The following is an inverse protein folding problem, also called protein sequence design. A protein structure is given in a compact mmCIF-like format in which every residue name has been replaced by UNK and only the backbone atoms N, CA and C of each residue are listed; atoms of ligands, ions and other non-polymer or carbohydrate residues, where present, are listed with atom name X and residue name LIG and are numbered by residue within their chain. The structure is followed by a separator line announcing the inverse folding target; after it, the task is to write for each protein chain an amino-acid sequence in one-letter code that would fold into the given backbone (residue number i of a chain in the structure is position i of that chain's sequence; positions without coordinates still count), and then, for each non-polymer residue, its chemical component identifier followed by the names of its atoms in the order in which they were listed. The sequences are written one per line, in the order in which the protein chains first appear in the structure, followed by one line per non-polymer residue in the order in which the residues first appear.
data_IF_101927793024
#
_entry.id   IF_101927793024
#
_cell.length_a   1.000
_cell.length_b   1.000
_cell.length_c   1.000
_cell.angle_alpha   90.00
_cell.angle_beta   90.00
_cell.angle_gamma   90.00
#
_symmetry.space_group_name_H-M   'P 1'
#
loop_
_entity.id
_entity.type
_entity.pdbx_description
1 polymer ?
#
# COMPACT_ATOMS: atom_id res chain seq x y z
N UNK A 1 34.15 -13.26 -18.85
CA UNK A 1 33.95 -14.12 -17.91
C UNK A 1 32.88 -15.23 -18.34
N UNK A 2 33.19 -16.28 -18.65
CA UNK A 2 32.35 -17.83 -19.30
C UNK A 2 31.46 -18.14 -18.07
N UNK A 3 30.69 -17.98 -18.50
CA UNK A 3 29.33 -17.97 -17.43
C UNK A 3 29.54 -19.56 -17.67
N UNK A 4 29.82 -20.64 -16.95
CA UNK A 4 29.52 -21.77 -16.74
C UNK A 4 28.18 -22.32 -16.90
N UNK A 5 27.45 -23.56 -16.73
CA UNK A 5 26.24 -24.09 -16.75
C UNK A 5 26.10 -24.16 -15.38
N UNK A 6 24.92 -23.85 -14.44
CA UNK A 6 24.39 -23.97 -13.51
C UNK A 6 23.86 -25.13 -13.03
N UNK A 7 24.69 -25.96 -11.26
CA UNK A 7 24.31 -26.64 -10.96
C UNK A 7 22.90 -27.43 -11.13
N UNK A 8 22.11 -28.54 -11.35
CA UNK A 8 20.52 -28.47 -11.70
C UNK A 8 20.82 -29.28 -10.36
N UNK A 9 19.37 -28.85 -9.24
CA UNK A 9 19.20 -29.90 -8.59
C UNK A 9 18.71 -31.29 -8.87
N UNK A 10 19.29 -32.06 -8.10
CA UNK A 10 19.58 -33.53 -8.57
C UNK A 10 18.41 -34.05 -8.18
N UNK A 11 17.39 -34.26 -7.06
CA UNK A 11 15.80 -34.38 -7.07
C UNK A 11 14.72 -33.69 -8.05
N UNK A 12 15.38 -32.65 -8.85
CA UNK A 12 14.31 -32.34 -10.30
C UNK A 12 14.58 -33.09 -11.77
N UNK A 13 16.09 -34.00 -11.43
CA UNK A 13 16.73 -34.13 -12.77
C UNK A 13 16.03 -35.91 -12.48
N UNK A 14 16.04 -36.42 -11.20
CA UNK A 14 15.30 -37.47 -10.95
C UNK A 14 13.46 -37.50 -11.08
N UNK A 15 13.03 -36.55 -11.41
CA UNK A 15 11.44 -35.56 -11.73
C UNK A 15 11.15 -36.27 -13.35
N UNK A 16 12.17 -35.97 -14.08
CA UNK A 16 12.70 -35.73 -15.38
C UNK A 16 13.44 -37.08 -15.75
N UNK A 17 13.83 -37.48 -15.34
CA UNK A 17 14.78 -38.52 -16.24
C UNK A 17 13.76 -40.41 -16.84
N UNK A 18 12.33 -40.31 -15.92
CA UNK A 18 11.07 -41.02 -17.08
C UNK A 18 10.76 -40.36 -18.03
N UNK A 19 10.97 -38.90 -18.33
CA UNK A 19 10.48 -38.27 -19.34
C UNK A 19 10.91 -38.20 -20.56
N UNK A 20 12.83 -38.36 -20.26
CA UNK A 20 13.64 -37.98 -21.46
C UNK A 20 13.33 -38.85 -22.54
N UNK A 21 12.41 -39.95 -22.92
CA UNK A 21 12.71 -40.47 -23.99
C UNK A 21 11.35 -40.02 -24.97
N UNK A 22 10.45 -39.14 -24.07
CA UNK A 22 9.30 -38.63 -24.90
C UNK A 22 9.58 -37.17 -25.28
N UNK A 23 11.11 -36.49 -24.92
CA UNK A 23 11.04 -35.11 -25.58
C UNK A 23 12.19 -34.86 -26.50
N UNK A 24 12.88 -34.41 -26.93
CA UNK A 24 14.45 -34.00 -27.55
C UNK A 24 15.04 -33.57 -26.53
N UNK A 25 14.74 -32.98 -25.06
CA UNK A 25 15.89 -32.34 -24.60
C UNK A 25 15.25 -32.79 -22.77
N UNK A 26 15.92 -32.78 -22.35
CA UNK A 26 15.41 -32.92 -20.74
C UNK A 26 14.96 -31.24 -19.65
N UNK A 27 14.88 -30.05 -21.04
CA UNK A 27 14.26 -29.18 -20.56
C UNK A 27 13.17 -28.58 -21.04
N UNK A 28 12.80 -29.61 -22.02
CA UNK A 28 11.79 -29.59 -22.86
C UNK A 28 11.16 -30.50 -21.85
N UNK A 29 11.05 -31.44 -21.44
CA UNK A 29 10.44 -32.66 -20.75
C UNK A 29 9.92 -31.98 -19.03
N UNK A 30 11.07 -31.00 -18.78
CA UNK A 30 10.86 -30.43 -17.41
C UNK A 30 9.98 -29.00 -17.45
N UNK A 31 9.75 -28.59 -18.83
CA UNK A 31 8.94 -27.24 -18.83
C UNK A 31 7.50 -27.66 -18.99
N UNK A 32 7.18 -29.34 -19.98
CA UNK A 32 6.18 -29.84 -19.60
C UNK A 32 5.64 -30.40 -18.33
N UNK A 33 6.56 -30.62 -17.79
CA UNK A 33 5.74 -30.96 -16.42
C UNK A 33 5.26 -29.94 -15.05
N UNK A 34 6.22 -28.83 -15.50
CA UNK A 34 5.77 -27.51 -15.25
C UNK A 34 4.32 -27.13 -16.04
N UNK A 35 3.70 -27.25 -16.61
CA UNK A 35 2.33 -27.56 -16.94
C UNK A 35 2.64 -25.95 -18.16
N UNK A 36 3.69 -25.88 -19.15
CA UNK A 36 4.09 -25.04 -19.80
C UNK A 36 3.34 -25.19 -21.44
N UNK A 37 2.43 -24.88 -21.47
CA UNK A 37 1.88 -24.86 -23.35
C UNK A 37 2.50 -24.85 -24.26
N UNK A 38 3.88 -24.41 -24.64
CA UNK A 38 4.32 -23.97 -25.54
C UNK A 38 5.27 -25.43 -26.35
N UNK A 39 5.47 -26.41 -25.12
CA UNK A 39 5.79 -27.11 -25.31
C UNK A 39 4.79 -29.06 -25.28
N UNK A 40 5.01 -29.84 -25.92
CA UNK A 40 4.22 -30.92 -26.90
C UNK A 40 5.22 -31.90 -26.68
N UNK A 41 4.53 -32.89 -26.19
CA UNK A 41 5.63 -34.33 -26.26
C UNK A 41 5.46 -35.05 -27.55
N UNK A 42 6.85 -35.39 -28.05
CA UNK A 42 6.88 -35.93 -29.33
C UNK A 42 5.79 -37.34 -29.35
N UNK A 43 5.47 -38.11 -27.99
CA UNK A 43 5.01 -39.07 -28.26
C UNK A 43 3.03 -39.22 -27.40
N UNK A 44 2.14 -39.20 -27.23
CA UNK A 44 1.03 -39.16 -26.61
C UNK A 44 1.53 -39.81 -24.97
N UNK A 45 1.67 -38.74 -24.17
CA UNK A 45 1.63 -38.72 -23.06
C UNK A 45 0.47 -39.42 -22.12
N UNK A 46 0.41 -39.86 -21.40
CA UNK A 46 -0.90 -40.43 -20.37
C UNK A 46 -1.03 -39.48 -19.67
N UNK A 47 -2.16 -39.20 -18.64
CA UNK A 47 -3.54 -38.09 -18.23
C UNK A 47 -2.49 -38.50 -17.04
N UNK A 48 -1.37 -37.96 -16.81
CA UNK A 48 -0.36 -38.42 -15.71
C UNK A 48 -0.36 -36.97 -15.11
N UNK A 49 -0.33 -36.80 -13.73
CA UNK A 49 -0.82 -35.60 -12.59
C UNK A 49 0.70 -34.74 -13.03
N UNK A 50 0.27 -33.62 -13.14
CA UNK A 50 1.37 -32.93 -13.31
C UNK A 50 2.08 -32.51 -12.05
N UNK A 51 3.31 -31.69 -12.06
CA UNK A 51 3.80 -31.93 -11.06
C UNK A 51 4.39 -30.71 -10.91
N UNK A 52 4.02 -29.36 -11.33
CA UNK A 52 4.17 -28.23 -11.20
C UNK A 52 4.46 -27.77 -9.35
N UNK A 53 3.33 -27.87 -8.45
CA UNK A 53 3.26 -27.75 -7.47
C UNK A 53 4.68 -28.57 -6.41
N UNK A 54 5.48 -29.25 -6.98
CA UNK A 54 6.39 -30.29 -6.62
C UNK A 54 7.59 -29.78 -6.94
N UNK A 55 7.65 -29.29 -8.28
CA UNK A 55 8.95 -28.61 -8.78
C UNK A 55 8.99 -27.48 -8.75
N UNK A 56 7.97 -26.26 -8.48
CA UNK A 56 7.90 -25.33 -7.73
C UNK A 56 8.88 -25.49 -5.91
N UNK A 57 8.08 -26.08 -5.66
CA UNK A 57 8.63 -26.15 -3.81
C UNK A 57 10.15 -26.58 -3.89
N UNK A 58 10.82 -27.81 -4.81
CA UNK A 58 11.85 -27.65 -4.96
C UNK A 58 13.22 -26.54 -5.10
N UNK A 59 12.25 -26.40 -6.68
CA UNK A 59 13.02 -24.90 -6.99
C UNK A 59 13.39 -23.85 -5.91
N UNK A 60 12.02 -23.55 -5.20
CA UNK A 60 12.21 -22.88 -3.92
C UNK A 60 13.27 -22.74 -2.65
N UNK A 61 13.33 -24.69 -2.50
CA UNK A 61 14.02 -24.74 -1.65
C UNK A 61 15.20 -24.57 -1.92
N UNK A 62 15.82 -24.70 -3.23
CA UNK A 62 17.09 -24.98 -3.77
C UNK A 62 17.42 -22.96 -3.61
N UNK A 63 16.96 -22.70 -4.20
CA UNK A 63 17.15 -20.90 -3.86
C UNK A 63 17.06 -20.53 -2.80
N UNK A 64 16.62 -20.81 -1.37
CA UNK A 64 16.81 -20.66 -0.50
C UNK A 64 18.01 -21.09 0.27
N UNK A 65 17.90 -22.19 0.23
CA UNK A 65 19.42 -23.17 0.40
C UNK A 65 20.90 -21.65 -0.25
N UNK A 66 20.83 -21.18 -1.36
CA UNK A 66 21.78 -20.42 -2.09
C UNK A 66 21.39 -19.46 -1.48
N UNK A 67 20.74 -18.77 -1.24
CA UNK A 67 20.36 -17.55 -0.66
C UNK A 67 20.69 -17.65 0.94
N UNK A 68 20.62 -18.42 1.89
CA UNK A 68 21.10 -19.04 2.92
C UNK A 68 22.57 -18.62 3.13
N UNK A 69 23.62 -19.56 1.96
CA UNK A 69 24.98 -19.79 1.62
C UNK A 69 25.60 -18.65 1.67
N UNK A 70 25.07 -17.26 0.44
CA UNK A 70 25.49 -16.57 0.00
C UNK A 70 25.37 -15.19 0.85
N UNK A 71 23.79 -15.29 1.30
CA UNK A 71 23.28 -13.72 2.17
C UNK A 71 23.32 -14.47 3.71
N UNK A 72 24.19 -14.06 4.47
CA UNK A 72 24.23 -13.82 5.73
C UNK A 72 23.36 -12.54 6.29
N UNK A 73 22.08 -12.66 6.30
CA UNK A 73 21.61 -11.29 6.93
C UNK A 73 22.12 -11.23 8.29
N UNK A 74 22.83 -10.10 8.29
CA UNK A 74 22.99 -9.29 9.75
C UNK A 74 22.23 -8.84 9.94
N UNK A 75 21.97 -9.93 11.35
CA UNK A 75 20.97 -9.29 12.46
C UNK A 75 21.47 -7.90 13.33
N UNK A 76 22.14 -7.84 12.97
CA UNK A 76 22.78 -6.60 13.50
C UNK A 76 21.96 -5.13 13.06
N UNK A 77 20.92 -5.48 12.81
CA UNK A 77 19.97 -3.96 12.99
C UNK A 77 18.74 -4.52 13.49
N UNK A 78 18.65 -4.68 14.62
CA UNK A 78 17.14 -5.37 15.62
C UNK A 78 16.69 -4.05 15.98
N UNK A 79 16.02 -3.76 14.67
CA UNK A 79 15.18 -2.24 14.25
C UNK A 79 14.50 -1.97 14.81
N UNK A 80 14.21 -1.03 15.87
CA UNK A 80 12.92 -0.74 16.70
C UNK A 80 11.83 -1.32 16.15
N UNK A 81 11.39 -1.32 14.77
CA UNK A 81 10.59 -1.21 13.56
C UNK A 81 10.13 -2.93 13.66
N UNK A 82 10.98 -3.90 13.53
CA UNK A 82 11.37 -5.10 14.00
C UNK A 82 10.91 -5.51 14.83
N UNK A 83 11.48 -4.90 15.93
CA UNK A 83 10.83 -5.56 17.64
C UNK A 83 9.28 -5.25 18.13
N UNK A 84 8.78 -4.07 16.93
CA UNK A 84 7.81 -3.20 17.60
C UNK A 84 6.59 -4.00 16.73
N UNK A 85 7.13 -4.76 15.41
CA UNK A 85 6.21 -5.69 14.44
C UNK A 85 6.00 -6.77 15.10
N UNK A 86 6.98 -7.63 16.23
CA UNK A 86 6.62 -8.96 16.51
C UNK A 86 5.89 -8.53 17.80
N UNK A 87 5.66 -7.28 18.41
CA UNK A 87 4.86 -7.30 19.58
C UNK A 87 3.74 -6.83 19.13
N UNK A 88 3.29 -6.23 17.92
CA UNK A 88 1.87 -5.68 17.44
C UNK A 88 1.55 -7.34 16.38
N UNK A 89 2.05 -8.42 16.35
CA UNK A 89 1.52 -9.58 15.90
C UNK A 89 1.63 -10.22 16.96
N UNK A 90 1.49 -10.25 18.21
CA UNK A 90 1.08 -11.14 19.74
C UNK A 90 -0.53 -10.41 19.97
N UNK A 91 -1.32 -11.58 19.66
CA UNK A 91 -2.94 -11.18 19.71
C UNK A 91 -3.26 -10.32 21.34
N UNK A 92 -2.10 -10.93 21.96
CA UNK A 92 -2.10 -10.40 23.56
C UNK A 92 -2.24 -8.75 24.05
N UNK A 93 -0.91 -8.34 23.39
CA UNK A 93 -0.37 -7.20 23.00
C UNK A 93 -0.71 -6.71 21.74
N UNK A 94 -0.93 -6.73 21.12
CA UNK A 94 -1.77 -6.42 19.22
C UNK A 94 -3.01 -5.48 19.79
N UNK A 95 -3.90 -6.00 20.89
CA UNK A 95 -5.14 -5.08 21.32
C UNK A 95 -4.66 -3.82 22.05
N UNK A 96 -3.82 -3.82 22.67
CA UNK A 96 -3.23 -2.45 23.69
C UNK A 96 -2.70 -1.60 22.49
N UNK A 97 -2.02 -2.29 21.58
CA UNK A 97 -1.07 -1.62 20.44
C UNK A 97 -2.09 -0.75 19.92
N UNK A 98 -2.92 -0.99 18.89
CA UNK A 98 -4.14 -1.26 18.66
C UNK A 98 -4.74 0.15 19.06
N UNK A 99 -5.07 -0.04 20.54
CA UNK A 99 -5.98 1.61 20.77
C UNK A 99 -5.39 2.34 21.37
N UNK A 100 -3.67 2.42 21.93
CA UNK A 100 -2.90 2.91 21.74
C UNK A 100 -2.47 3.95 20.62
N UNK A 101 -2.60 2.96 19.56
CA UNK A 101 -2.62 4.00 17.77
C UNK A 101 -4.30 4.60 17.73
N UNK A 102 -4.89 4.15 18.34
CA UNK A 102 -6.41 4.76 17.96
C UNK A 102 -6.68 5.59 18.72
N UNK A 103 -5.62 5.81 19.82
CA UNK A 103 -5.99 6.95 21.09
C UNK A 103 -4.83 7.81 20.38
N UNK A 104 -3.94 7.79 19.80
CA UNK A 104 -2.80 8.38 19.21
C UNK A 104 -3.73 9.38 18.11
N UNK A 105 -4.15 8.74 16.81
CA UNK A 105 -4.65 9.21 15.84
C UNK A 105 -5.93 9.92 16.27
N UNK A 106 -6.71 9.34 17.23
CA UNK A 106 -7.87 10.58 18.23
C UNK A 106 -7.26 11.47 18.69
N UNK A 107 -6.06 11.68 19.46
CA UNK A 107 -5.64 12.65 19.55
C UNK A 107 -5.25 13.85 18.73
N UNK A 108 -4.11 13.74 17.53
CA UNK A 108 -3.59 14.18 16.89
C UNK A 108 -4.68 14.86 15.72
N UNK A 109 -5.83 13.76 15.51
CA UNK A 109 -6.52 14.56 14.45
C UNK A 109 -7.80 15.07 15.30
N UNK A 110 -8.65 14.49 16.28
CA UNK A 110 -9.66 15.50 17.07
C UNK A 110 -9.56 16.52 17.54
N UNK A 111 -7.71 16.64 18.44
CA UNK A 111 -7.86 17.71 19.21
C UNK A 111 -6.76 18.71 18.71
N UNK A 112 -5.65 18.02 18.21
CA UNK A 112 -4.99 18.74 17.44
C UNK A 112 -5.19 19.44 16.18
N UNK A 113 -5.37 18.69 15.38
CA UNK A 113 -5.83 19.01 13.86
C UNK A 113 -7.63 19.76 14.00
N UNK A 114 -8.54 19.39 14.51
CA UNK A 114 -10.01 19.59 14.96
C UNK A 114 -10.06 21.10 15.76
N UNK A 115 -9.46 21.00 16.86
CA UNK A 115 -9.52 22.18 17.45
C UNK A 115 -8.56 23.05 17.44
N UNK A 116 -7.09 23.35 17.22
CA UNK A 116 -6.25 23.96 16.91
C UNK A 116 -5.97 24.38 15.97
N UNK A 117 -5.43 23.79 14.69
CA UNK A 117 -5.61 24.20 13.12
C UNK A 117 -6.78 24.81 12.70
N UNK A 118 -7.92 23.97 12.80
CA UNK A 118 -9.37 24.56 11.96
C UNK A 118 -9.63 25.88 13.17
N UNK A 119 -9.41 25.79 14.63
CA UNK A 119 -10.03 27.27 14.95
C UNK A 119 -8.68 28.57 14.40
N UNK A 120 -7.27 28.17 14.40
CA UNK A 120 -6.54 29.05 13.46
C UNK A 120 -6.73 29.13 12.04
N UNK A 121 -7.13 28.43 11.42
CA UNK A 121 -7.45 28.69 9.74
C UNK A 121 -9.02 29.25 9.88
N UNK A 122 -10.17 28.51 10.76
CA UNK A 122 -11.20 29.09 10.44
C UNK A 122 -11.71 30.46 11.01
N UNK A 123 -11.19 30.77 12.30
CA UNK A 123 -11.87 31.60 13.10
C UNK A 123 -11.08 33.15 12.79
N UNK A 124 -9.51 32.80 12.77
CA UNK A 124 -8.52 33.88 13.02
C UNK A 124 -8.26 34.24 11.31
N UNK A 125 -7.84 32.99 10.63
CA UNK A 125 -7.85 33.24 9.42
C UNK A 125 -8.97 34.04 8.39
N UNK A 126 -9.99 33.09 8.52
CA UNK A 126 -11.50 33.19 7.38
C UNK A 126 -12.03 34.12 7.75
N UNK A 127 -12.73 33.99 9.13
CA UNK A 127 -13.48 34.67 9.54
C UNK A 127 -12.74 35.97 10.01
N UNK A 128 -11.66 36.43 10.86
CA UNK A 128 -10.72 37.25 11.31
C UNK A 128 -10.37 38.47 9.97
N UNK A 129 -9.83 37.29 8.70
CA UNK A 129 -9.46 38.63 7.63
C UNK A 129 -10.21 38.54 6.39
N UNK A 130 -10.44 37.31 6.04
CA UNK A 130 -11.17 36.78 4.53
C UNK A 130 -12.37 37.58 5.01
N UNK A 131 -13.43 37.06 5.43
CA UNK A 131 -14.88 37.82 5.58
C UNK A 131 -15.33 39.05 5.43
N UNK A 132 -14.17 40.36 6.47
CA UNK A 132 -13.95 41.50 6.26
C UNK A 132 -14.20 42.10 4.89
N UNK A 133 -12.61 41.32 4.18
CA UNK A 133 -12.01 41.81 3.34
C UNK A 133 -13.23 41.49 1.72
N UNK A 134 -14.05 40.63 2.01
CA UNK A 134 -14.73 40.06 1.08
C UNK A 134 -16.12 40.91 0.84
N UNK A 135 -16.48 41.22 2.44
CA UNK A 135 -17.76 42.27 2.53
C UNK A 135 -17.46 43.28 2.66
N UNK A 136 -16.39 43.63 2.48
CA UNK A 136 -15.47 44.93 1.94
C UNK A 136 -15.50 45.31 0.18
N UNK A 137 -14.98 44.45 -0.23
CA UNK A 137 -15.24 44.32 -1.61
C UNK A 137 -16.16 44.35 -2.71
N UNK A 138 -17.50 43.72 -1.90
CA UNK A 138 -18.33 43.40 -2.46
C UNK A 138 -19.68 44.57 -2.28
N UNK A 139 -19.73 45.11 -0.93
CA UNK A 139 -19.89 46.53 -0.12
C UNK A 139 -19.56 47.60 -0.81
N UNK A 140 -18.17 47.48 -1.36
CA UNK A 140 -18.19 48.46 -2.30
C UNK A 140 -18.97 48.81 -3.53
N UNK A 141 -19.70 47.93 -4.34
CA UNK A 141 -20.15 47.42 -5.16
C UNK A 141 -21.58 47.17 -5.61
N UNK A 142 -21.98 46.97 -4.58
CA UNK A 142 -23.27 46.80 -3.99
C UNK A 142 -24.06 47.10 -3.11
N UNK A 143 -25.26 47.98 -3.12
CA UNK A 143 -25.67 48.28 -2.07
C UNK A 143 -26.17 47.62 -1.08
N UNK A 144 -26.25 48.27 0.29
CA UNK A 144 -26.79 47.39 1.44
C UNK A 144 -28.15 46.07 1.61
N UNK A 145 -28.76 46.63 0.76
CA UNK A 145 -30.41 46.15 0.49
C UNK A 145 -30.42 45.50 -0.87
N UNK A 146 -29.14 45.50 -1.75
CA UNK A 146 -29.34 44.58 -2.64
C UNK A 146 -29.39 43.02 -2.05
N UNK A 147 -30.46 42.06 -2.98
CA UNK A 147 -30.63 40.81 -2.69
C UNK A 147 -29.00 40.30 -3.28
N UNK A 148 -28.40 40.90 -4.20
CA UNK A 148 -27.31 40.10 -4.76
C UNK A 148 -26.01 40.22 -3.53
N UNK A 149 -25.76 41.08 -2.56
CA UNK A 149 -25.25 41.62 -1.75
C UNK A 149 -25.50 40.29 -0.65
N UNK A 150 -26.62 39.97 -0.49
CA UNK A 150 -27.19 39.31 0.77
C UNK A 150 -27.06 37.52 0.54
N UNK A 151 -26.96 37.21 -1.07
CA UNK A 151 -26.48 36.05 -1.50
C UNK A 151 -24.86 35.31 -1.28
N UNK A 152 -23.87 36.89 -1.60
CA UNK A 152 -22.98 36.48 -1.79
C UNK A 152 -22.05 36.69 -0.44
N UNK A 153 -22.72 37.65 0.45
CA UNK A 153 -21.96 38.09 1.86
C UNK A 153 -22.64 38.35 2.82
N UNK A 154 -23.94 37.98 2.80
CA UNK A 154 -24.87 37.96 3.42
C UNK A 154 -24.74 36.87 4.80
N UNK A 155 -25.42 35.99 5.63
CA UNK A 155 -25.33 35.33 6.73
C UNK A 155 -25.18 34.04 6.18
N UNK A 156 -25.48 33.78 5.18
CA UNK A 156 -25.51 32.27 4.28
C UNK A 156 -24.80 32.67 2.99
N UNK A 157 -23.92 33.67 3.26
CA UNK A 157 -22.83 34.01 2.09
C UNK A 157 -22.22 32.85 1.34
N UNK A 158 -22.28 32.78 -0.33
CA UNK A 158 -22.04 31.88 -0.60
C UNK A 158 -20.60 32.02 -0.65
N UNK A 159 -19.56 33.26 -0.58
CA UNK A 159 -18.44 33.70 -0.49
C UNK A 159 -17.90 33.56 0.72
N UNK A 160 -18.93 33.96 2.05
CA UNK A 160 -18.13 33.83 3.07
C UNK A 160 -18.49 32.97 3.84
N UNK A 161 -19.70 32.20 4.26
CA UNK A 161 -19.77 30.87 4.64
C UNK A 161 -19.45 29.60 3.80
N UNK A 162 -19.58 29.62 2.66
CA UNK A 162 -19.40 28.33 1.83
C UNK A 162 -17.30 28.06 1.58
N UNK A 163 -17.17 29.40 1.73
CA UNK A 163 -15.18 29.25 1.53
C UNK A 163 -14.57 29.19 2.73
N UNK A 164 -15.29 29.99 4.08
CA UNK A 164 -14.50 30.21 5.10
C UNK A 164 -15.26 28.39 5.65
N UNK A 165 -16.33 27.22 5.40
CA UNK A 165 -15.84 26.36 5.45
C UNK A 165 -15.36 25.51 4.84
N UNK A 166 -15.06 25.63 3.80
CA UNK A 166 -14.60 24.68 2.69
C UNK A 166 -13.00 24.56 2.32
N UNK A 167 -12.49 26.48 3.24
CA UNK A 167 -11.17 26.41 3.30
C UNK A 167 -10.44 26.63 4.71
N UNK A 168 -11.29 26.99 5.72
CA UNK A 168 -11.01 26.98 7.08
C UNK A 168 -11.39 25.70 7.67
N UNK A 169 -12.49 25.09 7.80
CA UNK A 169 -12.34 24.06 8.69
C UNK A 169 -12.31 22.64 7.49
N UNK A 170 -13.06 22.56 6.19
CA UNK A 170 -12.32 21.16 5.72
C UNK A 170 -11.32 20.86 4.93
N UNK A 171 -10.46 22.05 4.66
CA UNK A 171 -9.07 21.73 4.34
C UNK A 171 -8.10 21.51 5.31
N UNK A 172 -8.08 22.35 6.22
CA UNK A 172 -7.31 21.53 7.74
C UNK A 172 -7.53 20.07 8.00
N UNK A 173 -8.54 19.87 8.26
CA UNK A 173 -9.30 18.70 8.80
C UNK A 173 -8.73 17.54 7.66
N UNK A 174 -8.90 17.40 6.06
CA UNK A 174 -8.61 16.63 5.14
C UNK A 174 -7.39 16.75 5.23
N UNK A 175 -6.64 17.58 5.00
CA UNK A 175 -5.08 17.61 4.89
C UNK A 175 -4.58 16.87 6.48
N UNK A 176 -5.05 17.47 7.52
CA UNK A 176 -4.47 16.14 8.74
C UNK A 176 -4.75 15.17 8.85
N UNK A 177 -5.93 14.44 8.16
CA UNK A 177 -6.10 13.24 7.86
C UNK A 177 -5.30 12.87 6.90
N UNK A 178 -5.37 13.10 5.73
CA UNK A 178 -4.03 12.40 4.65
C UNK A 178 -2.88 12.42 5.49
N UNK A 179 -2.37 13.58 6.09
CA UNK A 179 -0.83 13.32 6.82
C UNK A 179 -1.02 12.47 7.43
N UNK A 180 -1.75 12.21 8.78
CA UNK A 180 -2.22 10.83 9.50
C UNK A 180 -2.03 9.69 8.63
N UNK A 181 -3.02 9.38 7.92
CA UNK A 181 -3.03 8.11 7.09
C UNK A 181 -1.53 7.92 6.15
N UNK A 182 -0.46 9.03 5.62
CA UNK A 182 0.53 8.78 4.89
C UNK A 182 1.67 8.16 5.81
N UNK A 183 1.66 8.81 7.42
CA UNK A 183 2.57 8.25 8.05
C UNK A 183 2.05 7.13 9.06
N UNK A 184 0.91 6.77 9.30
CA UNK A 184 0.06 5.57 9.26
C UNK A 184 0.32 4.11 8.10
N UNK A 185 0.62 4.97 7.02
CA UNK A 185 1.06 3.44 5.67
C UNK A 185 2.27 3.76 5.65
N UNK A 186 3.28 4.45 6.54
CA UNK A 186 4.81 4.40 6.11
C UNK A 186 5.13 2.95 7.28
N UNK A 187 4.48 3.09 8.67
CA UNK A 187 4.57 2.34 9.60
C UNK A 187 4.39 0.71 9.43
N UNK A 188 3.62 0.75 8.09
CA UNK A 188 3.69 -0.81 7.89
C UNK A 188 2.34 -1.61 8.28
N UNK A 189 1.33 -0.64 8.71
CA UNK A 189 0.09 -1.15 9.16
C UNK A 189 -0.38 -1.41 7.98
N UNK A 190 -0.20 -0.70 6.57
CA UNK A 190 -1.11 -1.74 5.49
C UNK A 190 0.07 -2.17 4.53
N UNK A 191 -0.41 -2.93 3.96
CA UNK A 191 0.52 -3.56 3.16
C UNK A 191 0.64 -2.88 1.84
N UNK A 192 2.13 -2.77 1.26
CA UNK A 192 2.01 -1.70 0.30
C UNK A 192 1.15 -2.73 -0.71
N UNK A 193 0.82 -1.72 -1.84
CA UNK A 193 0.31 -2.06 -3.19
C UNK A 193 1.46 -2.61 -3.89
N UNK A 194 1.22 -4.00 -3.66
CA UNK A 194 2.35 -4.66 -4.38
C UNK A 194 1.52 -5.34 -5.64
N UNK A 195 1.43 -3.94 -6.40
CA UNK A 195 0.70 -4.33 -7.93
C UNK A 195 1.10 -6.25 -7.74
N UNK A 196 -0.23 -6.63 -7.94
CA UNK A 196 -0.48 -8.19 -8.02
C UNK A 196 -0.90 -7.77 -9.82
N UNK A 197 0.46 -7.72 -10.57
CA UNK A 197 0.60 -7.71 -11.78
C UNK A 197 0.60 -9.22 -12.34
N UNK A 198 -0.73 -10.12 -12.68
CA UNK A 198 -0.27 -11.38 -12.95
C UNK A 198 -0.58 -12.70 -12.35
N UNK A 199 -1.94 -12.39 -11.75
CA UNK A 199 -2.73 -13.70 -12.25
C UNK A 199 -3.98 -13.70 -12.60
N UNK A 200 -4.44 -13.42 -13.58
CA UNK A 200 -5.58 -13.77 -14.13
C UNK A 200 -6.09 -15.20 -14.48
N UNK A 201 -6.61 -15.85 -14.14
CA UNK A 201 -7.23 -17.25 -14.89
C UNK A 201 -7.53 -16.94 -15.83
N UNK A 202 -7.28 -17.69 -17.31
CA UNK A 202 -7.85 -18.64 -17.80
C UNK A 202 -7.23 -19.71 -18.31
#
# INVERSE_FOLDING_TARGET
PRAGTGSKAPQIAALVEPWRDRFPSAAEALLYLEDDHSVRPSRPAAKEKRRQEEIYLLRRRRVNEIVAAVVKESTAVDSFAARLGRIMLRSTTGIPMLLLSLLAMYYFIGVIIARVVVALTEEVVMEGYYVPLMDGLVGRIFAPTSITRYILTGEYGLLTMTVVYLLGLFMPLVAGFYFSLSFMKDSGYLPPRRHIAGQAPR
#
